data_IF_469083725035
#
_entry.id   IF_469083725035
#
_cell.length_a   1.000
_cell.length_b   1.000
_cell.length_c   1.000
_cell.angle_alpha   90.00
_cell.angle_beta   90.00
_cell.angle_gamma   90.00
#
_symmetry.space_group_name_H-M   'P 1'
#
loop_
_entity.id
_entity.type
_entity.pdbx_description
1 polymer ?
#
# COMPACT_ATOMS: atom_id res chain seq x y z
N UNK A 1 -47.78 -12.40 -46.03
CA UNK A 1 -46.54 -13.33 -46.64
C UNK A 1 -45.59 -12.64 -47.20
N UNK A 2 -44.62 -12.56 -46.23
CA UNK A 2 -43.10 -12.01 -46.90
C UNK A 2 -42.00 -12.56 -46.26
N UNK A 3 -41.42 -13.40 -47.46
CA UNK A 3 -40.36 -14.48 -47.47
C UNK A 3 -39.08 -13.62 -47.06
N UNK A 4 -38.25 -14.64 -46.02
CA UNK A 4 -36.91 -14.15 -46.13
C UNK A 4 -35.91 -14.86 -47.11
N UNK A 5 -34.96 -14.65 -47.74
CA UNK A 5 -34.18 -14.83 -48.32
C UNK A 5 -32.43 -15.29 -47.49
N UNK A 6 -31.99 -16.01 -48.01
CA UNK A 6 -30.59 -16.59 -46.97
C UNK A 6 -29.75 -16.23 -47.68
N UNK A 7 -28.88 -16.16 -46.65
CA UNK A 7 -27.04 -15.62 -47.55
C UNK A 7 -26.29 -16.23 -48.61
N UNK A 8 -25.63 -15.89 -49.50
CA UNK A 8 -24.87 -16.78 -50.18
C UNK A 8 -23.80 -16.55 -50.04
N UNK A 9 -22.89 -17.83 -50.23
CA UNK A 9 -21.67 -18.02 -50.17
C UNK A 9 -20.81 -17.40 -50.71
N UNK A 10 -19.69 -16.80 -50.59
CA UNK A 10 -18.70 -16.49 -51.76
C UNK A 10 -17.21 -16.32 -50.85
N UNK A 11 -16.24 -17.52 -50.87
CA UNK A 11 -14.57 -17.17 -51.22
C UNK A 11 -13.77 -16.02 -50.50
N UNK A 12 -13.04 -17.33 -50.07
CA UNK A 12 -11.70 -17.14 -49.32
C UNK A 12 -10.69 -16.73 -50.81
N UNK A 13 -10.21 -15.53 -50.84
CA UNK A 13 -9.18 -15.67 -51.61
C UNK A 13 -8.21 -15.08 -50.59
N UNK A 14 -7.13 -16.25 -50.71
CA UNK A 14 -5.66 -15.70 -50.24
C UNK A 14 -4.68 -15.52 -51.24
N UNK A 15 -4.20 -14.01 -50.59
CA UNK A 15 -3.53 -13.48 -51.36
C UNK A 15 -1.82 -14.07 -50.64
N UNK A 16 -1.40 -14.52 -51.42
CA UNK A 16 0.27 -14.81 -51.01
C UNK A 16 0.88 -13.47 -51.72
N UNK A 17 1.78 -12.57 -50.67
CA UNK A 17 2.31 -11.63 -51.06
C UNK A 17 4.00 -12.07 -50.56
N UNK A 18 4.57 -12.13 -51.63
CA UNK A 18 6.36 -12.33 -51.43
C UNK A 18 6.64 -10.97 -51.32
N UNK A 19 7.39 -10.71 -50.21
CA UNK A 19 8.54 -9.81 -49.91
C UNK A 19 9.59 -9.75 -49.37
N UNK A 20 11.00 -9.45 -50.10
CA UNK A 20 12.07 -9.95 -49.73
C UNK A 20 12.57 -9.35 -48.50
N UNK A 21 13.29 -9.74 -47.65
CA UNK A 21 14.34 -9.24 -46.48
C UNK A 21 15.26 -8.12 -47.72
N UNK A 22 15.42 -6.68 -47.08
CA UNK A 22 16.46 -6.35 -47.10
C UNK A 22 17.57 -6.24 -45.82
N UNK A 23 18.45 -6.16 -46.21
CA UNK A 23 19.76 -6.23 -45.05
C UNK A 23 20.21 -4.38 -44.89
N UNK A 24 19.43 -4.36 -43.41
CA UNK A 24 20.83 -3.17 -42.60
C UNK A 24 21.55 -3.00 -42.42
N UNK A 25 22.30 -1.22 -43.01
CA UNK A 25 23.80 -1.56 -42.33
C UNK A 25 23.82 -0.90 -41.10
N UNK A 26 24.97 -1.67 -40.76
CA UNK A 26 25.46 -1.48 -39.60
C UNK A 26 26.29 -0.02 -39.97
N UNK A 27 25.71 0.97 -39.50
CA UNK A 27 26.81 1.98 -38.79
C UNK A 27 27.53 1.95 -37.91
N UNK A 28 28.48 1.76 -37.47
CA UNK A 28 29.79 1.58 -36.29
C UNK A 28 30.12 3.19 -36.57
N UNK A 29 30.35 3.39 -35.25
CA UNK A 29 31.06 4.86 -35.14
C UNK A 29 31.55 4.99 -34.14
N UNK A 30 33.00 5.13 -34.43
CA UNK A 30 33.89 4.70 -33.75
C UNK A 30 34.13 6.03 -33.07
N UNK A 31 34.27 5.92 -31.35
CA UNK A 31 34.93 7.18 -30.86
C UNK A 31 36.18 7.66 -30.76
N UNK A 32 36.30 8.99 -31.61
CA UNK A 32 37.65 10.03 -31.53
C UNK A 32 38.89 10.12 -30.68
N UNK A 33 39.79 9.64 -29.86
CA UNK A 33 40.25 10.37 -29.23
C UNK A 33 41.42 10.89 -29.46
N UNK A 34 41.45 12.41 -29.40
CA UNK A 34 42.49 13.20 -29.63
C UNK A 34 43.92 12.56 -28.90
N UNK A 35 45.51 12.31 -29.61
CA UNK A 35 46.62 12.06 -29.47
C UNK A 35 47.24 13.56 -28.81
N UNK A 36 47.85 13.50 -27.68
CA UNK A 36 48.70 14.48 -27.64
C UNK A 36 50.36 13.70 -27.46
N UNK A 37 51.08 14.75 -28.36
CA UNK A 37 51.89 14.52 -28.53
C UNK A 37 53.46 14.18 -27.47
N UNK A 38 54.46 13.73 -28.22
CA UNK A 38 55.64 12.94 -27.01
C UNK A 38 56.33 13.97 -26.96
N UNK A 39 57.40 14.63 -26.31
CA UNK A 39 58.33 15.57 -25.75
C UNK A 39 59.38 15.28 -25.02
N UNK A 40 60.34 14.94 -24.84
CA UNK A 40 61.97 14.44 -24.19
C UNK A 40 62.35 15.14 -22.94
N UNK A 41 62.48 14.59 -21.73
CA UNK A 41 63.27 14.19 -21.15
C UNK A 41 64.21 15.62 -20.80
N UNK A 42 64.45 16.49 -19.91
CA UNK A 42 65.62 16.41 -19.03
C UNK A 42 65.79 17.11 -17.60
N UNK A 43 66.11 16.18 -16.52
CA UNK A 43 66.51 16.40 -14.96
C UNK A 43 67.46 17.66 -14.95
N UNK A 44 67.49 18.80 -14.30
CA UNK A 44 68.49 19.37 -13.06
C UNK A 44 68.25 19.53 -12.03
N UNK A 45 68.82 19.32 -11.11
CA UNK A 45 69.10 19.05 -9.44
C UNK A 45 69.26 20.87 -9.19
N UNK A 46 68.92 21.29 -7.83
CA UNK A 46 69.70 22.20 -6.74
C UNK A 46 68.68 21.84 -5.13
N UNK A 47 69.56 21.44 -4.61
CA UNK A 47 69.17 21.23 -2.90
C UNK A 47 68.78 22.07 -2.10
N UNK A 48 68.05 22.51 -0.89
CA UNK A 48 68.49 21.44 0.31
C UNK A 48 67.40 22.27 1.18
N UNK A 49 67.26 21.76 2.74
CA UNK A 49 67.39 21.03 3.43
C UNK A 49 66.17 20.78 4.26
N UNK A 50 65.83 19.99 5.11
CA UNK A 50 64.80 18.83 5.76
C UNK A 50 63.78 19.36 6.46
N UNK A 51 62.61 19.06 6.63
CA UNK A 51 61.54 19.53 7.76
C UNK A 51 60.91 17.40 8.62
N UNK A 52 61.19 17.60 9.62
CA UNK A 52 60.32 16.79 10.51
C UNK A 52 59.28 15.34 10.38
N UNK A 53 59.67 14.50 10.56
CA UNK A 53 59.10 13.59 10.81
C UNK A 53 57.43 13.59 11.80
N UNK A 54 56.75 13.95 10.99
CA UNK A 54 55.39 13.10 11.85
C UNK A 54 54.65 12.24 11.72
N UNK A 55 54.96 11.05 12.33
CA UNK A 55 53.94 10.14 12.14
C UNK A 55 52.48 9.99 11.98
N UNK A 56 51.78 10.24 10.94
CA UNK A 56 50.69 10.23 11.04
C UNK A 56 50.28 8.77 10.76
N UNK A 57 49.30 8.18 11.79
CA UNK A 57 48.99 6.73 11.90
C UNK A 57 47.78 7.47 10.07
N UNK A 58 47.80 5.99 9.68
CA UNK A 58 46.94 5.49 8.66
C UNK A 58 45.55 5.63 9.04
N UNK A 59 44.85 6.56 8.73
CA UNK A 59 43.12 6.37 8.38
C UNK A 59 42.62 5.26 7.06
N UNK A 60 42.46 4.62 7.70
CA UNK A 60 41.93 3.22 6.90
C UNK A 60 40.36 3.58 6.69
N UNK A 61 40.11 4.46 5.30
CA UNK A 61 39.54 5.01 5.09
C UNK A 61 39.02 3.36 3.95
N UNK A 62 37.99 2.62 4.51
CA UNK A 62 37.52 1.45 4.07
C UNK A 62 36.45 2.36 2.82
N UNK A 63 37.49 1.88 1.53
CA UNK A 63 36.33 2.28 0.42
C UNK A 63 35.35 1.15 0.23
N UNK A 64 34.12 1.00 0.65
CA UNK A 64 33.16 -0.10 0.37
C UNK A 64 32.83 0.66 -1.44
N UNK A 65 33.68 -0.38 -1.92
CA UNK A 65 32.58 -0.56 -3.51
C UNK A 65 31.61 -1.12 -3.15
N UNK A 66 30.83 -0.33 -3.62
CA UNK A 66 29.14 -0.51 -3.61
C UNK A 66 29.48 -1.38 -5.18
N UNK A 67 29.18 -2.85 -5.47
CA UNK A 67 29.51 -3.76 -6.31
C UNK A 67 28.15 -3.30 -7.19
N UNK A 68 28.49 -2.03 -8.43
CA UNK A 68 27.51 -1.20 -9.22
C UNK A 68 26.46 -2.32 -10.27
N UNK A 69 26.74 -3.75 -9.98
CA UNK A 69 26.04 -5.27 -10.33
C UNK A 69 25.15 -5.76 -10.03
N UNK A 70 25.31 -5.49 -8.42
CA UNK A 70 24.84 -6.48 -7.63
C UNK A 70 22.96 -6.45 -8.03
N UNK A 71 22.20 -6.87 -8.55
CA UNK A 71 20.95 -6.96 -8.39
C UNK A 71 20.24 -7.73 -7.06
N UNK A 72 19.60 -7.13 -6.34
CA UNK A 72 18.99 -7.72 -5.11
C UNK A 72 17.56 -7.76 -5.60
N UNK A 73 17.26 -9.19 -5.24
CA UNK A 73 15.67 -9.00 -4.98
C UNK A 73 14.84 -9.05 -4.09
N UNK A 74 13.61 -9.12 -3.94
CA UNK A 74 12.74 -9.21 -2.38
C UNK A 74 12.81 -10.19 -1.47
N UNK A 75 12.95 -11.21 -2.52
CA UNK A 75 13.01 -12.14 -1.64
C UNK A 75 14.55 -12.79 -1.24
N UNK A 76 15.50 -12.06 -1.65
CA UNK A 76 17.47 -12.31 -1.17
C UNK A 76 17.13 -11.41 -0.10
N UNK A 77 16.39 -10.29 0.04
CA UNK A 77 16.35 -9.70 0.81
C UNK A 77 15.61 -9.24 2.05
N UNK A 78 14.54 -10.16 2.09
CA UNK A 78 13.76 -10.59 2.99
C UNK A 78 14.67 -11.95 4.15
N UNK A 79 15.59 -12.45 3.00
CA UNK A 79 15.98 -13.71 4.20
C UNK A 79 17.32 -12.96 4.76
N UNK A 80 17.64 -11.80 4.22
CA UNK A 80 18.95 -11.32 4.73
C UNK A 80 18.59 -10.50 6.02
N UNK A 81 17.72 -9.98 5.94
CA UNK A 81 16.69 -9.30 7.47
C UNK A 81 16.37 -10.42 8.13
N UNK A 82 15.64 -11.47 7.81
CA UNK A 82 15.99 -12.75 8.59
C UNK A 82 17.06 -13.28 9.27
N UNK A 83 18.31 -13.00 8.55
CA UNK A 83 19.35 -14.04 9.29
C UNK A 83 19.78 -12.40 9.78
N UNK A 84 19.44 -11.53 10.10
CA UNK A 84 19.86 -10.12 10.75
C UNK A 84 19.12 -9.81 12.06
N UNK A 85 18.37 -11.21 12.15
CA UNK A 85 17.12 -11.24 13.50
C UNK A 85 16.07 -9.99 13.10
N UNK A 86 15.85 -9.13 11.98
CA UNK A 86 15.08 -8.20 11.91
C UNK A 86 13.64 -8.40 11.98
N UNK A 87 13.59 -9.48 11.28
CA UNK A 87 12.64 -10.55 11.03
C UNK A 87 12.45 -11.47 11.74
N UNK A 88 11.21 -12.39 11.61
CA UNK A 88 11.40 -13.97 11.87
C UNK A 88 11.19 -14.64 10.82
N UNK A 89 11.42 -16.14 10.10
CA UNK A 89 10.60 -16.43 9.42
C UNK A 89 9.70 -16.95 8.61
N UNK A 90 8.57 -16.89 10.24
CA UNK A 90 6.95 -16.73 9.59
C UNK A 90 6.72 -15.09 9.17
N UNK A 91 7.12 -14.16 9.38
CA UNK A 91 6.87 -13.01 8.77
C UNK A 91 7.39 -12.64 7.59
N UNK A 92 8.50 -13.27 7.44
CA UNK A 92 9.28 -13.49 5.72
C UNK A 92 8.54 -14.34 5.15
N UNK A 93 7.79 -15.28 5.44
CA UNK A 93 6.72 -16.04 4.53
C UNK A 93 5.32 -15.45 4.23
N UNK A 94 4.74 -14.70 5.39
CA UNK A 94 3.97 -13.38 5.11
C UNK A 94 3.96 -12.34 4.16
N UNK A 95 5.55 -11.88 4.24
CA UNK A 95 5.61 -10.77 3.36
C UNK A 95 5.97 -11.24 1.72
N UNK A 96 6.48 -12.43 1.86
CA UNK A 96 6.62 -13.17 0.59
C UNK A 96 5.54 -13.71 -0.04
N UNK A 97 3.95 -13.61 0.60
CA UNK A 97 2.45 -14.25 -0.08
C UNK A 97 1.85 -13.01 0.13
N UNK A 98 2.32 -12.14 0.61
CA UNK A 98 1.30 -10.53 0.80
C UNK A 98 1.98 -10.30 -1.22
N UNK A 99 3.29 -10.12 -1.44
CA UNK A 99 4.15 -9.74 -2.67
C UNK A 99 3.51 -10.47 -3.84
N UNK A 100 3.45 -11.99 -3.77
CA UNK A 100 3.02 -13.28 -4.63
C UNK A 100 1.45 -12.31 -5.04
N UNK A 101 0.31 -12.25 -3.90
CA UNK A 101 -0.67 -11.59 -4.28
C UNK A 101 -0.86 -10.06 -5.29
N UNK A 102 0.37 -9.50 -4.99
CA UNK A 102 0.70 -8.43 -5.00
C UNK A 102 0.80 -8.61 -7.13
N UNK A 103 1.68 -9.49 -7.12
CA UNK A 103 2.31 -9.64 -8.71
C UNK A 103 1.07 -10.05 -9.68
N UNK A 104 -0.03 -11.38 -8.39
CA UNK A 104 -1.03 -11.37 -9.77
C UNK A 104 -2.09 -10.61 -9.85
N UNK A 105 -2.45 -9.83 -9.29
CA UNK A 105 -3.04 -8.36 -9.30
C UNK A 105 -2.84 -7.59 -10.21
N UNK A 106 -1.12 -6.95 -10.27
CA UNK A 106 -1.09 -6.87 -11.33
C UNK A 106 -0.91 -6.92 -12.67
N UNK A 107 -0.97 -8.41 -12.79
CA UNK A 107 -1.28 -9.02 -14.41
C UNK A 107 -2.66 -9.44 -14.16
N UNK A 108 -3.18 -9.07 -13.51
CA UNK A 108 -4.87 -8.81 -13.80
C UNK A 108 -5.52 -7.56 -14.07
N UNK A 109 -4.91 -6.28 -13.62
CA UNK A 109 -5.34 -5.24 -13.90
C UNK A 109 -4.25 -4.55 -15.36
N UNK A 110 -3.54 -5.37 -15.28
CA UNK A 110 -3.32 -5.41 -17.18
C UNK A 110 -3.53 -5.70 -18.35
N UNK A 111 -4.34 -6.69 -17.69
CA UNK A 111 -5.49 -7.52 -18.75
C UNK A 111 -6.55 -7.03 -18.21
N UNK A 112 -7.40 -6.58 -17.48
CA UNK A 112 -8.27 -6.79 -17.15
C UNK A 112 -9.23 -5.70 -18.40
N UNK A 113 -8.91 -5.07 -19.44
CA UNK A 113 -9.54 -4.99 -20.36
C UNK A 113 -9.74 -5.51 -21.67
N UNK A 114 -9.20 -7.08 -21.15
CA UNK A 114 -8.63 -7.89 -22.46
C UNK A 114 -9.92 -8.94 -22.03
N UNK A 115 -10.15 -9.16 -20.59
CA UNK A 115 -10.48 -10.70 -19.64
C UNK A 115 -11.97 -9.75 -19.15
N UNK A 116 -12.49 -8.54 -19.94
CA UNK A 116 -13.45 -8.08 -19.44
C UNK A 116 -13.90 -7.99 -18.35
N UNK A 117 -12.96 -7.82 -16.94
CA UNK A 117 -13.00 -7.87 -15.93
C UNK A 117 -13.44 -5.89 -15.41
N UNK A 118 -13.97 -5.01 -15.91
CA UNK A 118 -13.80 -3.64 -15.38
C UNK A 118 -15.38 -4.09 -15.83
N UNK A 119 -16.24 -2.75 -14.75
CA UNK A 119 -17.31 -2.47 -14.14
C UNK A 119 -17.52 -3.03 -13.22
N UNK A 120 -18.86 -2.21 -13.02
CA UNK A 120 -19.48 -3.31 -11.44
C UNK A 120 -20.04 -4.66 -11.35
N UNK A 121 -19.52 -5.16 -10.22
CA UNK A 121 -20.17 -6.29 -9.99
C UNK A 121 -21.52 -6.77 -9.59
N UNK A 122 -22.71 -5.33 -9.77
CA UNK A 122 -24.05 -5.56 -9.55
C UNK A 122 -24.24 -5.69 -7.91
N UNK A 123 -23.08 -5.81 -7.00
CA UNK A 123 -23.28 -5.64 -5.47
C UNK A 123 -23.09 -4.63 -5.04
N UNK A 124 -23.77 -4.25 -4.08
CA UNK A 124 -22.83 -3.47 -3.18
C UNK A 124 -22.31 -3.22 -1.87
N UNK A 125 -21.22 -2.94 -1.97
CA UNK A 125 -20.23 -3.10 -0.85
C UNK A 125 -21.09 -3.01 1.32
N UNK A 126 -20.66 -3.48 1.91
CA UNK A 126 -20.56 -3.58 3.25
C UNK A 126 -20.67 -2.09 3.52
N UNK A 127 -20.58 -0.91 2.86
CA UNK A 127 -20.01 0.85 2.94
C UNK A 127 -21.36 1.54 1.68
N UNK A 128 -22.06 0.45 1.31
CA UNK A 128 -22.89 1.31 0.51
C UNK A 128 -21.94 1.42 -1.26
N UNK A 129 -20.87 1.59 -1.22
CA UNK A 129 -20.21 1.71 -2.42
C UNK A 129 -20.28 0.75 -3.68
N UNK A 130 -20.43 0.89 -4.79
CA UNK A 130 -20.68 0.05 -5.85
C UNK A 130 -19.23 -0.68 -6.37
N UNK A 131 -19.26 -1.88 -6.09
CA UNK A 131 -18.30 -3.02 -5.60
C UNK A 131 -18.13 -2.92 -7.20
N UNK A 132 -16.75 -3.11 -7.42
CA UNK A 132 -15.99 -3.45 -9.02
C UNK A 132 -15.81 -4.89 -8.64
N UNK A 133 -15.81 -5.88 -10.16
CA UNK A 133 -15.49 -7.13 -10.21
C UNK A 133 -13.62 -7.33 -9.66
N UNK A 134 -12.91 -6.41 -10.01
CA UNK A 134 -11.42 -6.92 -9.71
C UNK A 134 -11.29 -6.23 -8.48
N UNK A 135 -11.86 -5.48 -7.51
CA UNK A 135 -12.06 -5.47 -6.00
C UNK A 135 -12.23 -7.24 -5.33
N UNK A 136 -13.45 -7.78 -5.52
CA UNK A 136 -13.25 -9.43 -4.90
C UNK A 136 -12.73 -10.75 -5.66
N UNK A 137 -12.60 -9.79 -6.58
CA UNK A 137 -10.97 -10.77 -6.78
C UNK A 137 -9.88 -10.49 -6.53
N UNK A 138 -9.37 -9.54 -6.44
CA UNK A 138 -8.27 -9.04 -5.31
C UNK A 138 -8.44 -9.35 -4.23
N UNK A 139 -9.52 -9.34 -3.53
CA UNK A 139 -9.59 -10.01 -1.91
C UNK A 139 -9.24 -11.12 -1.83
N UNK A 140 -10.42 -11.49 -2.67
CA UNK A 140 -10.15 -13.10 -3.03
C UNK A 140 -8.67 -13.93 -3.28
N UNK A 141 -7.80 -13.26 -3.56
CA UNK A 141 -6.41 -13.33 -3.80
C UNK A 141 -5.61 -13.02 -2.89
N UNK A 142 -6.15 -12.06 -2.09
CA UNK A 142 -4.86 -11.78 -1.03
C UNK A 142 -5.63 -12.84 0.35
N UNK A 143 -6.60 -12.69 0.18
CA UNK A 143 -6.96 -14.39 1.17
C UNK A 143 -6.40 -15.37 1.04
N UNK A 144 -6.38 -15.83 0.18
CA UNK A 144 -5.55 -17.31 -1.03
C UNK A 144 -4.61 -17.37 -0.67
N UNK A 145 -3.91 -16.09 -0.59
CA UNK A 145 -2.20 -16.39 -0.40
C UNK A 145 -1.60 -16.42 0.89
N UNK A 146 -2.88 -15.78 1.71
CA UNK A 146 -2.76 -15.21 3.08
C UNK A 146 -2.76 -16.88 3.58
N UNK A 147 -3.96 -17.29 3.59
CA UNK A 147 -4.15 -18.52 4.04
C UNK A 147 -3.22 -19.62 3.63
N UNK A 148 -3.05 -19.76 2.74
CA UNK A 148 -1.96 -21.02 1.65
C UNK A 148 -0.39 -20.52 2.47
N UNK A 149 -0.42 -19.07 3.30
CA UNK A 149 1.12 -19.18 3.66
C UNK A 149 0.75 -20.13 5.50
N UNK A 150 0.18 -20.24 6.04
CA UNK A 150 -0.34 -20.93 7.30
C UNK A 150 0.67 -20.24 8.47
N UNK A 151 0.92 -18.85 8.18
CA UNK A 151 1.19 -17.83 9.29
C UNK A 151 0.35 -16.96 9.78
N UNK A 152 -0.83 -16.48 8.83
CA UNK A 152 -1.39 -15.36 9.60
C UNK A 152 -2.76 -16.06 10.24
N UNK A 153 -3.05 -15.58 11.50
CA UNK A 153 -4.09 -15.87 12.27
C UNK A 153 -5.13 -15.38 11.96
N UNK A 154 -5.09 -13.95 11.93
CA UNK A 154 -6.51 -12.60 11.75
C UNK A 154 -5.99 -12.25 9.97
N UNK A 155 -7.01 -11.91 9.61
CA UNK A 155 -7.04 -11.15 8.18
C UNK A 155 -7.97 -10.17 8.34
N UNK A 156 -7.90 -9.36 8.47
CA UNK A 156 -8.87 -7.52 8.11
C UNK A 156 -8.78 -7.42 6.89
N UNK A 157 -10.08 -7.22 6.03
CA UNK A 157 -9.57 -6.78 4.40
C UNK A 157 -10.95 -5.55 4.66
N UNK A 158 -10.59 -4.19 3.70
CA UNK A 158 -11.53 -3.58 3.32
C UNK A 158 -12.91 -3.66 2.75
N UNK A 159 -12.59 -5.11 2.12
CA UNK A 159 -13.85 -5.67 1.66
C UNK A 159 -15.00 -6.54 2.27
N UNK A 160 -14.32 -6.75 3.52
CA UNK A 160 -15.04 -7.80 4.42
C UNK A 160 -15.66 -6.57 5.84
N UNK A 161 -17.23 -6.74 6.07
CA UNK A 161 -17.77 -6.81 7.21
C UNK A 161 -16.94 -6.98 8.70
N UNK A 162 -16.41 -8.04 8.42
CA UNK A 162 -16.05 -8.67 9.80
C UNK A 162 -14.69 -9.25 9.52
N UNK A 163 -13.53 -9.19 10.41
CA UNK A 163 -12.24 -9.92 10.29
C UNK A 163 -12.40 -11.56 10.32
N UNK A 164 -11.66 -11.88 9.15
CA UNK A 164 -11.49 -13.83 9.53
C UNK A 164 -10.83 -13.79 10.35
N UNK A 165 -10.71 -15.33 11.38
CA UNK A 165 -10.02 -15.64 11.85
C UNK A 165 -9.40 -17.16 11.08
N UNK A 166 -8.27 -17.08 10.88
CA UNK A 166 -7.86 -18.16 10.18
C UNK A 166 -7.32 -19.33 10.29
N UNK A 167 -8.43 -20.64 10.89
CA UNK A 167 -7.92 -22.12 11.23
C UNK A 167 -7.53 -22.87 10.67
N UNK A 168 -6.97 -22.70 9.41
CA UNK A 168 -5.56 -23.43 8.83
C UNK A 168 -4.33 -23.30 8.69
N UNK A 169 -4.08 -22.54 10.39
CA UNK A 169 -2.88 -21.92 10.84
C UNK A 169 -2.33 -22.75 11.79
N UNK A 170 -1.23 -22.93 11.54
CA UNK A 170 -0.18 -24.36 12.33
C UNK A 170 0.58 -22.99 13.77
N UNK A 171 0.23 -22.19 13.48
CA UNK A 171 0.93 -21.00 14.70
C UNK A 171 0.61 -19.46 14.49
N UNK A 172 -0.64 -19.29 13.84
CA UNK A 172 -0.88 -17.81 13.06
C UNK A 172 -0.56 -16.92 14.35
N UNK A 173 0.45 -15.77 14.56
CA UNK A 173 0.96 -15.07 15.34
C UNK A 173 0.65 -13.76 14.62
N UNK A 174 0.53 -13.56 13.21
CA UNK A 174 0.18 -12.36 12.49
C UNK A 174 -0.92 -11.71 12.46
N UNK A 175 -1.59 -10.36 12.23
CA UNK A 175 -2.74 -9.63 11.83
C UNK A 175 -2.44 -9.12 10.99
N UNK A 176 -2.92 -9.54 10.01
CA UNK A 176 -2.73 -8.79 8.84
C UNK A 176 -3.82 -7.99 8.05
N UNK A 177 -4.14 -6.79 8.12
CA UNK A 177 -4.98 -5.95 7.29
C UNK A 177 -5.02 -5.29 6.21
N UNK A 178 -5.60 -5.54 5.35
CA UNK A 178 -5.06 -5.05 3.82
C UNK A 178 -6.46 -3.79 3.52
N UNK A 179 -6.10 -2.93 2.05
CA UNK A 179 -6.98 -2.70 1.11
C UNK A 179 -6.54 -3.47 0.00
N UNK A 180 -6.98 -4.86 -0.69
CA UNK A 180 -7.17 -5.15 -2.18
C UNK A 180 -6.74 -4.58 -3.64
N UNK A 181 -7.42 -3.16 -3.17
CA UNK A 181 -7.57 -2.13 -4.40
C UNK A 181 -7.87 -0.25 -3.55
N UNK A 182 -7.09 -0.05 -3.46
CA UNK A 182 -6.98 1.50 -3.56
C UNK A 182 -7.19 2.14 -4.48
N UNK A 183 -8.27 3.26 -4.96
CA UNK A 183 -8.31 3.95 -6.01
C UNK A 183 -9.10 3.11 -7.30
N UNK A 184 -9.84 2.11 -6.52
CA UNK A 184 -10.96 1.32 -7.48
C UNK A 184 -11.59 2.03 -8.92
N UNK A 185 -12.07 3.32 -8.47
CA UNK A 185 -13.19 3.90 -9.28
C UNK A 185 -12.09 4.55 -10.55
N UNK A 186 -10.58 4.32 -10.50
CA UNK A 186 -9.44 4.49 -11.72
C UNK A 186 -9.40 3.12 -12.65
N UNK A 187 -9.80 2.20 -12.21
CA UNK A 187 -9.66 0.87 -13.12
C UNK A 187 -10.63 1.03 -14.18
N UNK A 188 -11.54 1.56 -14.77
CA UNK A 188 -12.48 1.84 -15.88
C UNK A 188 -11.49 2.59 -16.63
N UNK A 189 -11.13 4.10 -15.82
CA UNK A 189 -10.16 5.20 -16.74
C UNK A 189 -8.87 4.51 -17.23
N UNK A 190 -8.39 3.02 -16.28
CA UNK A 190 -7.08 2.51 -16.95
C UNK A 190 -5.86 3.84 -15.91
N UNK A 191 -6.34 4.61 -15.07
CA UNK A 191 -5.50 5.45 -13.99
C UNK A 191 -4.93 4.38 -12.94
N UNK A 192 -3.92 5.30 -12.32
CA UNK A 192 -3.27 4.43 -11.04
C UNK A 192 -4.24 3.87 -10.06
N UNK A 193 -3.58 2.86 -9.72
CA UNK A 193 -4.51 2.55 -8.42
C UNK A 193 -3.34 1.54 -7.58
N UNK A 194 -3.52 1.24 -6.60
CA UNK A 194 -2.26 0.29 -5.59
C UNK A 194 -3.50 -0.49 -4.74
N UNK A 195 -2.25 -1.77 -4.15
CA UNK A 195 -2.74 -2.08 -2.63
C UNK A 195 -2.06 -1.85 -1.22
N UNK A 196 -2.34 -1.85 -0.51
CA UNK A 196 -2.21 -0.97 0.94
C UNK A 196 -2.26 -2.36 2.26
N UNK A 197 -1.41 -2.87 2.65
CA UNK A 197 -1.06 -3.73 3.80
C UNK A 197 -0.51 -3.06 5.10
N UNK A 198 -0.94 -3.26 6.07
CA UNK A 198 -0.19 -3.10 7.58
C UNK A 198 -0.28 -4.50 8.29
N UNK A 199 1.27 -5.11 8.77
CA UNK A 199 1.05 -6.14 9.26
C UNK A 199 1.24 -6.05 10.95
N UNK A 200 0.40 -6.79 11.93
CA UNK A 200 0.55 -6.07 13.22
C UNK A 200 0.67 -7.30 14.03
N UNK A 201 1.45 -7.68 14.96
CA UNK A 201 1.69 -9.01 16.49
C UNK A 201 0.42 -9.10 16.88
N UNK A 202 0.50 -10.43 17.34
CA UNK A 202 -0.28 -10.81 18.40
C UNK A 202 -1.03 -9.88 19.51
N UNK A 203 -1.95 -9.17 19.99
CA UNK A 203 -2.10 -8.90 20.81
C UNK A 203 -2.28 -9.80 22.17
N UNK A 204 -1.09 -9.49 22.98
CA UNK A 204 -0.91 -10.14 24.17
C UNK A 204 -2.22 -10.80 25.02
N UNK A 205 -3.26 -9.60 24.87
CA UNK A 205 -4.12 -9.72 25.72
C UNK A 205 -5.66 -10.74 25.07
N UNK A 206 -5.51 -11.37 23.84
CA UNK A 206 -6.07 -12.32 22.83
C UNK A 206 -5.28 -13.75 22.50
N UNK A 207 -4.08 -13.57 23.15
CA UNK A 207 -3.38 -14.79 23.32
C UNK A 207 -4.78 -16.18 24.06
N UNK A 208 -5.06 -16.96 23.70
CA UNK A 208 -5.83 -18.37 24.73
C UNK A 208 -4.69 -18.93 24.34
N UNK A 209 -4.05 -19.53 25.55
CA UNK A 209 -3.33 -21.55 25.60
C UNK A 209 -4.75 -22.27 24.57
N UNK A 210 -5.12 -22.79 23.82
CA UNK A 210 -5.82 -23.49 23.60
C UNK A 210 -5.61 -24.98 24.20
N UNK A 211 -4.78 -24.86 24.95
CA UNK A 211 -4.37 -26.08 25.71
C UNK A 211 -5.31 -26.07 27.41
N UNK A 212 -5.97 -24.96 27.64
CA UNK A 212 -6.24 -24.65 28.83
C UNK A 212 -7.68 -24.60 28.74
N UNK A 213 -8.14 -25.83 29.16
CA UNK A 213 -10.01 -25.87 29.47
C UNK A 213 -10.54 -25.28 30.72
N UNK A 214 -9.65 -24.20 31.60
CA UNK A 214 -9.88 -23.97 32.59
C UNK A 214 -10.60 -22.32 32.68
N UNK A 215 -10.11 -21.59 31.54
CA UNK A 215 -10.57 -20.21 31.03
C UNK A 215 -12.08 -20.20 31.01
N UNK A 216 -13.21 -20.94 31.09
CA UNK A 216 -14.26 -20.71 30.43
C UNK A 216 -15.19 -20.40 31.53
N UNK A 217 -14.67 -19.48 32.62
CA UNK A 217 -15.53 -18.94 34.24
C UNK A 217 -15.28 -17.52 34.35
N UNK A 218 -15.01 -16.98 33.92
CA UNK A 218 -15.13 -15.21 34.24
C UNK A 218 -15.50 -14.66 33.37
N UNK A 219 -17.10 -14.07 33.43
CA UNK A 219 -17.35 -13.34 32.62
C UNK A 219 -16.91 -11.98 32.69
N UNK A 220 -16.35 -11.21 31.43
CA UNK A 220 -15.64 -9.85 31.38
C UNK A 220 -16.38 -8.78 31.42
N UNK A 221 -16.34 -8.31 33.11
CA UNK A 221 -17.05 -6.68 33.69
C UNK A 221 -16.70 -5.53 32.34
N UNK A 222 -17.34 -5.32 31.19
CA UNK A 222 -17.54 -3.98 30.73
C UNK A 222 -17.71 -2.58 32.00
N UNK A 223 -17.25 -2.05 32.51
CA UNK A 223 -17.22 -1.05 33.04
C UNK A 223 -18.47 -0.22 32.09
N UNK A 224 -19.13 -0.15 32.56
CA UNK A 224 -20.43 1.09 31.80
C UNK A 224 -20.25 2.57 32.62
N UNK A 225 -19.93 3.84 31.85
CA UNK A 225 -19.86 4.87 32.05
C UNK A 225 -21.03 5.16 31.49
N UNK A 226 -22.49 5.20 31.05
CA UNK A 226 -23.54 5.82 31.29
C UNK A 226 -24.31 5.87 30.11
N UNK A 227 -25.19 5.74 30.22
CA UNK A 227 -27.00 5.80 29.51
C UNK A 227 -27.03 4.54 28.39
N UNK A 228 -28.52 3.87 28.51
CA UNK A 228 -28.67 3.16 27.22
C UNK A 228 -29.20 3.52 26.03
N UNK A 229 -28.07 3.27 25.10
CA UNK A 229 -28.90 3.25 23.37
C UNK A 229 -29.61 1.88 23.34
N UNK A 230 -30.47 1.49 23.90
CA UNK A 230 -31.48 0.14 22.99
C UNK A 230 -31.00 0.19 21.18
N UNK A 231 -30.42 -0.71 20.75
CA UNK A 231 -29.97 -1.01 19.46
C UNK A 231 -31.39 -1.79 19.06
N UNK A 232 -32.28 -1.35 18.35
CA UNK A 232 -33.12 -2.36 17.92
C UNK A 232 -32.66 -3.16 16.56
N UNK A 233 -32.38 -4.33 16.38
CA UNK A 233 -32.19 -4.70 15.44
C UNK A 233 -33.39 -5.12 14.79
N UNK A 234 -33.77 -4.31 13.46
CA UNK A 234 -35.38 -4.74 13.18
C UNK A 234 -34.59 -6.37 11.85
N UNK A 235 -35.52 -7.58 12.48
CA UNK A 235 -35.27 -8.59 11.63
C UNK A 235 -36.15 -8.27 10.73
N UNK A 236 -36.75 -7.83 9.74
CA UNK A 236 -37.52 -7.42 8.78
C UNK A 236 -37.81 -9.02 8.03
N UNK A 237 -38.86 -10.12 8.30
CA UNK A 237 -38.85 -11.46 7.02
C UNK A 237 -39.31 -10.69 6.59
N UNK A 238 -39.06 -11.20 5.63
CA UNK A 238 -39.41 -10.73 3.88
C UNK A 238 -39.62 -12.61 3.40
N UNK A 239 -40.92 -12.96 3.66
CA UNK A 239 -40.98 -14.49 3.22
C UNK A 239 -41.02 -14.20 1.48
N UNK A 240 -40.44 -14.93 0.64
CA UNK A 240 -41.21 -15.99 -0.79
C UNK A 240 -40.05 -15.52 -2.24
N UNK A 241 -39.97 -17.39 -2.25
CA UNK A 241 -40.10 -17.79 -3.42
C UNK A 241 -37.78 -18.39 -4.06
N UNK A 242 -38.17 -19.39 -3.46
CA UNK A 242 -37.16 -21.04 -4.25
C UNK A 242 -36.61 -20.41 -5.31
N UNK A 243 -35.32 -21.06 -4.87
CA UNK A 243 -34.12 -21.83 -6.05
C UNK A 243 -33.50 -22.44 -5.21
N UNK A 244 -33.41 -24.20 -6.11
CA UNK A 244 -32.94 -25.44 -5.68
C UNK A 244 -31.37 -25.58 -4.98
N UNK A 245 -31.69 -26.36 -3.67
CA UNK A 245 -30.72 -27.14 -3.61
C UNK A 245 -29.47 -27.32 -3.59
N UNK A 246 -28.79 -26.61 -2.17
CA UNK A 246 -27.72 -27.42 -1.13
C UNK A 246 -28.14 -27.26 0.09
N UNK A 247 -28.00 -28.18 0.80
CA UNK A 247 -28.62 -28.49 2.08
C UNK A 247 -27.74 -27.17 2.94
N UNK A 248 -28.93 -26.28 2.77
CA UNK A 248 -28.23 -25.43 4.54
C UNK A 248 -28.60 -26.37 5.67
N UNK A 249 -27.47 -26.79 6.59
CA UNK A 249 -27.73 -26.81 7.72
C UNK A 249 -28.15 -25.46 8.43
N UNK A 250 -29.32 -25.39 8.72
CA UNK A 250 -29.68 -23.92 10.05
C UNK A 250 -29.23 -24.24 11.04
N UNK A 251 -28.24 -23.57 11.40
CA UNK A 251 -27.73 -23.51 12.99
C UNK A 251 -28.39 -22.87 13.85
N UNK A 252 -28.87 -23.67 14.72
CA UNK A 252 -29.96 -22.89 15.49
C UNK A 252 -29.56 -23.54 17.31
N UNK A 253 -28.21 -22.68 17.74
CA UNK A 253 -27.98 -23.20 18.84
C UNK A 253 -26.59 -22.31 19.65
N UNK A 254 -25.92 -23.34 20.61
CA UNK A 254 -24.59 -22.55 21.10
C UNK A 254 -23.62 -22.61 20.18
N UNK A 255 -23.71 -22.93 19.04
CA UNK A 255 -22.42 -23.07 17.52
C UNK A 255 -22.55 -21.58 17.01
N UNK A 256 -23.63 -20.50 17.27
CA UNK A 256 -24.18 -19.38 16.64
C UNK A 256 -23.46 -18.46 17.82
N UNK A 257 -23.71 -18.77 19.21
CA UNK A 257 -22.87 -17.92 20.07
C UNK A 257 -21.41 -17.96 19.96
N UNK A 258 -20.91 -19.00 19.71
CA UNK A 258 -19.50 -19.29 19.71
C UNK A 258 -19.12 -18.47 18.97
N UNK A 259 -19.88 -18.54 17.43
CA UNK A 259 -19.38 -18.09 16.26
C UNK A 259 -19.41 -16.03 16.61
N UNK A 260 -20.01 -16.01 17.20
CA UNK A 260 -20.18 -14.28 17.05
C UNK A 260 -19.02 -13.95 18.82
N UNK A 261 -18.97 -14.77 19.28
CA UNK A 261 -17.99 -14.48 20.26
C UNK A 261 -16.47 -14.57 19.75
N UNK A 262 -16.07 -15.03 18.79
CA UNK A 262 -15.28 -15.32 17.93
C UNK A 262 -14.72 -14.38 16.88
N UNK A 263 -15.39 -13.89 16.35
CA UNK A 263 -16.14 -12.79 15.93
C UNK A 263 -15.54 -10.98 16.92
N UNK A 264 -15.73 -11.26 17.68
CA UNK A 264 -16.07 -10.10 18.48
C UNK A 264 -14.37 -10.55 19.02
N UNK A 265 -13.82 -11.45 19.79
CA UNK A 265 -12.30 -11.49 19.83
C UNK A 265 -11.50 -11.14 18.62
N UNK A 266 -11.99 -11.27 17.58
CA UNK A 266 -11.11 -10.92 16.35
C UNK A 266 -10.98 -9.77 15.98
N UNK A 267 -12.12 -8.95 16.19
CA UNK A 267 -12.62 -7.28 15.90
C UNK A 267 -11.57 -6.66 17.46
N UNK A 268 -11.42 -7.23 18.41
CA UNK A 268 -10.56 -6.29 19.71
C UNK A 268 -8.92 -6.87 18.85
N UNK A 269 -8.89 -8.09 18.98
CA UNK A 269 -7.31 -8.23 18.44
C UNK A 269 -6.81 -7.07 17.36
N UNK A 270 -7.55 -6.86 16.14
CA UNK A 270 -7.29 -6.40 15.32
C UNK A 270 -7.51 -4.51 15.12
N UNK A 271 -8.26 -4.08 16.27
CA UNK A 271 -8.16 -2.87 16.87
C UNK A 271 -7.15 -2.35 17.36
N UNK A 272 -6.02 -2.33 17.27
CA UNK A 272 -4.91 -1.61 17.68
C UNK A 272 -4.15 -0.56 16.97
N UNK A 273 -3.82 0.51 18.13
CA UNK A 273 -3.25 1.62 17.19
C UNK A 273 -2.42 1.00 16.31
N UNK A 274 -2.10 1.85 15.17
CA UNK A 274 -1.15 2.09 14.37
C UNK A 274 0.86 2.24 14.34
N UNK A 275 0.92 2.51 15.96
CA UNK A 275 2.37 2.61 16.34
C UNK A 275 2.63 1.32 16.86
N UNK A 276 1.34 0.13 16.88
CA UNK A 276 1.85 -1.05 17.21
C UNK A 276 2.48 -2.01 15.64
N UNK A 277 2.41 -1.34 14.50
CA UNK A 277 2.84 -2.45 13.30
C UNK A 277 4.30 -2.61 13.45
N UNK A 278 4.27 -4.18 12.87
CA UNK A 278 5.31 -4.59 13.39
C UNK A 278 6.09 -4.13 11.67
N UNK A 279 5.25 -4.41 10.33
CA UNK A 279 5.59 -3.64 8.90
C UNK A 279 4.28 -3.34 8.69
N UNK A 280 4.85 -2.32 6.96
CA UNK A 280 3.58 -1.50 6.49
C UNK A 280 4.45 -1.67 5.48
N UNK A 281 3.54 -1.57 4.35
CA UNK A 281 4.00 -1.59 2.90
C UNK A 281 2.55 -0.98 1.75
N UNK A 282 2.66 -0.97 0.40
CA UNK A 282 2.03 -1.18 -0.88
C UNK A 282 2.52 -1.03 -2.01
N UNK A 283 1.43 -2.10 -2.83
CA UNK A 283 1.99 -2.27 -4.27
C UNK A 283 1.40 -1.53 -5.01
N UNK A 284 2.13 -0.01 -5.72
CA UNK A 284 1.89 0.41 -6.53
C UNK A 284 1.11 0.00 -8.06
N UNK A 285 1.00 -0.14 -8.87
CA UNK A 285 0.13 -0.34 -9.92
C UNK A 285 -0.25 1.17 -11.09
N UNK A 286 0.93 1.06 -11.66
CA UNK A 286 0.62 2.05 -12.56
C UNK A 286 2.00 1.70 -13.76
N UNK A 287 2.27 3.18 -14.66
CA UNK A 287 3.52 2.79 -15.82
C UNK A 287 4.67 2.04 -15.36
N UNK A 288 5.00 1.40 -13.62
CA UNK A 288 5.51 0.59 -13.41
C UNK A 288 4.81 -0.26 -12.02
N UNK A 289 4.96 -1.34 -11.60
CA UNK A 289 4.54 -1.67 -10.70
C UNK A 289 5.89 -1.53 -9.11
N UNK A 290 5.55 -1.22 -7.96
CA UNK A 290 6.83 -1.11 -7.20
C UNK A 290 5.81 -1.14 -5.54
N UNK A 291 6.84 -2.31 -5.36
CA UNK A 291 6.20 -2.87 -3.94
C UNK A 291 7.19 -1.84 -2.87
N UNK A 292 6.63 -0.74 -2.02
CA UNK A 292 7.15 -0.27 -1.06
C UNK A 292 6.94 -1.08 0.04
N UNK A 293 8.05 -1.22 1.63
CA UNK A 293 7.70 -2.10 2.68
C UNK A 293 8.71 -0.89 3.39
N UNK A 294 8.06 -0.96 5.00
CA UNK A 294 9.10 -0.83 5.68
C UNK A 294 9.28 -1.94 6.94
N UNK A 295 10.27 -2.25 7.24
CA UNK A 295 10.04 -3.57 8.70
C UNK A 295 10.29 -2.76 10.20
N UNK A 296 9.82 -1.15 10.30
CA UNK A 296 10.59 -0.16 11.14
C UNK A 296 11.80 0.15 11.45
N UNK A 297 12.38 0.21 10.29
CA UNK A 297 13.91 0.50 10.04
C UNK A 297 14.18 0.51 8.47
N UNK A 298 13.65 2.12 8.64
CA UNK A 298 13.74 2.85 6.74
C UNK A 298 12.38 2.26 6.21
N UNK A 299 12.36 2.70 5.12
CA UNK A 299 11.76 2.26 3.60
C UNK A 299 12.28 2.27 2.46
N UNK A 300 11.67 1.02 1.77
CA UNK A 300 12.82 0.30 0.90
C UNK A 300 11.93 -0.07 -0.44
N UNK A 301 11.63 0.48 -1.35
CA UNK A 301 10.90 0.31 -3.06
C UNK A 301 11.83 -0.83 -3.91
N UNK A 302 11.28 -2.17 -4.07
CA UNK A 302 11.26 -3.30 -5.37
C UNK A 302 10.51 -3.03 -6.09
N UNK A 303 10.80 -2.58 -7.55
CA UNK A 303 10.18 -2.69 -9.00
C UNK A 303 10.14 -3.95 -9.58
N UNK A 304 9.18 -4.43 -9.96
CA UNK A 304 8.84 -5.59 -10.49
C UNK A 304 9.71 -5.50 -11.47
N UNK A 305 10.79 -6.73 -12.09
CA UNK A 305 10.57 -7.00 -13.79
C UNK A 305 9.83 -7.81 -14.03
N UNK A 306 9.05 -7.65 -15.57
CA UNK A 306 8.26 -7.96 -15.59
C UNK A 306 8.80 -9.55 -16.59
N UNK A 307 9.75 -8.95 -16.82
CA UNK A 307 10.86 -10.33 -17.75
C UNK A 307 11.14 -11.22 -16.69
N UNK A 308 11.13 -10.96 -15.36
CA UNK A 308 11.97 -12.31 -14.79
C UNK A 308 11.13 -12.59 -13.29
N UNK A 309 9.42 -11.83 -13.45
CA UNK A 309 8.52 -12.03 -12.30
C UNK A 309 8.95 -11.62 -11.02
N UNK A 310 10.19 -10.61 -11.21
CA UNK A 310 11.01 -10.46 -9.85
C UNK A 310 10.79 -9.13 -9.15
N UNK A 311 10.59 -9.12 -7.99
CA UNK A 311 10.50 -7.60 -7.42
C UNK A 311 12.21 -7.31 -6.98
N UNK A 312 12.80 -6.33 -7.90
CA UNK A 312 13.95 -5.89 -7.69
C UNK A 312 14.23 -4.36 -6.46
N UNK A 313 14.85 -4.60 -5.67
CA UNK A 313 15.19 -3.59 -4.88
C UNK A 313 16.22 -2.21 -5.94
N UNK A 314 15.43 -1.42 -5.68
CA UNK A 314 15.52 -0.11 -6.85
C UNK A 314 15.67 1.29 -5.87
N UNK A 315 14.95 1.40 -4.84
CA UNK A 315 15.53 2.09 -3.93
C UNK A 315 15.56 1.88 -2.49
N UNK A 316 17.12 2.30 -1.58
CA UNK A 316 16.95 2.00 -0.01
C UNK A 316 16.70 3.21 0.67
N UNK A 317 16.18 3.31 1.88
CA UNK A 317 16.24 3.93 2.98
C UNK A 317 15.56 4.96 2.15
N UNK A 318 14.55 5.05 1.59
CA UNK A 318 13.85 6.49 1.22
C UNK A 318 13.39 7.53 2.26
N UNK A 319 14.26 8.69 2.43
CA UNK A 319 13.78 9.85 2.95
C UNK A 319 12.87 10.52 1.95
N UNK A 320 11.89 11.17 3.10
CA UNK A 320 11.10 11.77 2.28
C UNK A 320 11.44 13.82 2.28
N UNK A 321 11.62 14.68 1.49
CA UNK A 321 12.09 15.79 1.85
C UNK A 321 11.10 16.47 2.61
N UNK A 322 12.14 17.51 3.31
CA UNK A 322 11.39 18.06 4.82
C UNK A 322 10.28 19.09 4.17
N UNK A 323 10.46 19.37 2.85
CA UNK A 323 9.53 20.72 2.37
C UNK A 323 9.59 20.38 0.94
N UNK A 324 8.10 20.63 0.43
CA UNK A 324 7.83 20.47 -0.84
C UNK A 324 6.80 21.43 -1.83
N UNK A 325 7.34 22.49 -2.21
CA UNK A 325 6.01 22.92 -2.88
C UNK A 325 4.91 22.11 -3.88
N UNK A 326 4.48 20.89 -3.35
CA UNK A 326 3.14 20.36 -4.08
C UNK A 326 2.30 20.28 -3.15
N UNK A 327 1.07 20.55 -3.46
CA UNK A 327 -0.30 19.73 -2.60
C UNK A 327 -0.82 19.23 -3.05
N UNK A 328 -1.65 17.97 -2.57
CA UNK A 328 -2.63 17.10 -3.31
C UNK A 328 -4.40 17.32 -2.46
N UNK A 329 -4.95 17.79 -2.77
CA UNK A 329 -6.45 17.90 -2.24
C UNK A 329 -7.57 18.15 -3.35
N UNK A 330 -8.40 16.97 -2.95
CA UNK A 330 -9.56 17.17 -4.07
C UNK A 330 -10.59 18.33 -3.68
N UNK A 331 -10.38 19.73 -4.04
CA UNK A 331 -10.70 20.41 -4.66
C UNK A 331 -11.92 20.95 -4.95
N UNK A 332 -12.68 19.91 -5.38
CA UNK A 332 -13.66 19.76 -5.90
C UNK A 332 -14.78 19.88 -4.54
N UNK A 333 -14.03 20.23 -3.23
CA UNK A 333 -15.28 19.93 -2.29
C UNK A 333 -14.60 21.04 -1.53
N UNK A 334 -14.02 21.87 -1.93
CA UNK A 334 -13.66 23.28 -1.49
C UNK A 334 -14.87 23.92 -0.58
N UNK A 335 -15.60 23.62 -0.97
CA UNK A 335 -17.14 24.97 -0.16
C UNK A 335 -18.05 24.16 0.92
N UNK A 336 -17.49 22.90 0.61
CA UNK A 336 -17.82 21.65 2.35
C UNK A 336 -16.39 21.66 2.97
N UNK A 337 -15.30 22.56 2.77
CA UNK A 337 -14.56 22.57 4.44
C UNK A 337 -14.68 23.63 5.35
N UNK A 338 -14.01 23.80 6.39
CA UNK A 338 -14.04 25.14 7.04
C UNK A 338 -13.10 25.76 6.73
N UNK A 339 -13.55 27.52 7.20
CA UNK A 339 -12.43 28.67 6.40
C UNK A 339 -10.61 28.36 6.75
N UNK A 340 -11.14 27.72 8.13
CA UNK A 340 -8.90 27.29 8.29
C UNK A 340 -8.55 26.69 7.19
N UNK A 341 -9.08 26.12 6.65
CA UNK A 341 -8.55 24.87 5.70
C UNK A 341 -8.69 25.56 4.38
N UNK A 342 -9.51 26.40 3.99
CA UNK A 342 -9.89 27.00 2.57
C UNK A 342 -8.89 28.21 3.16
N UNK A 343 -8.06 28.89 4.15
CA UNK A 343 -7.54 29.78 4.06
C UNK A 343 -5.85 29.50 3.70
N UNK A 344 -5.78 27.89 4.23
CA UNK A 344 -4.63 27.29 3.65
C UNK A 344 -4.40 27.14 2.38
N UNK A 345 -5.29 26.89 1.70
CA UNK A 345 -5.02 26.71 0.24
C UNK A 345 -5.02 27.76 -0.35
N UNK A 346 -6.23 28.71 -0.17
CA UNK A 346 -5.68 30.03 -0.59
C UNK A 346 -4.38 30.38 -0.80
N UNK A 347 -3.77 30.46 0.74
CA UNK A 347 -2.38 30.80 0.42
C UNK A 347 -1.66 30.07 -0.20
N UNK A 348 -1.19 28.46 -0.63
CA UNK A 348 -0.84 27.84 -1.22
C UNK A 348 -0.57 28.30 -2.98
N UNK A 349 -1.94 28.70 -3.46
CA UNK A 349 -2.34 29.69 -4.46
C UNK A 349 -1.45 30.53 -4.78
N UNK A 350 -1.10 31.15 -3.53
CA UNK A 350 -0.23 32.25 -3.99
C UNK A 350 0.68 32.96 -4.07
N UNK A 351 1.46 33.17 -5.46
CA UNK A 351 2.86 32.97 -5.88
C UNK A 351 3.82 33.48 -4.54
N UNK A 352 4.50 32.86 -4.19
CA UNK A 352 6.05 33.08 -3.10
C UNK A 352 6.49 34.17 -3.55
N UNK A 353 8.33 34.04 -2.76
CA UNK A 353 9.06 35.28 -3.21
C UNK A 353 9.62 35.16 -4.65
N UNK A 354 9.82 33.80 -5.10
CA UNK A 354 10.14 33.31 -6.55
C UNK A 354 8.76 33.65 -7.44
N UNK A 355 8.19 34.43 -7.46
CA UNK A 355 6.89 34.52 -8.18
C UNK A 355 5.99 33.05 -8.97
N UNK A 356 6.20 32.10 -7.89
CA UNK A 356 5.45 30.87 -8.67
C UNK A 356 4.81 30.31 -7.18
N UNK A 357 3.58 29.92 -7.41
CA UNK A 357 2.56 29.31 -6.03
C UNK A 357 3.46 27.67 -5.84
N UNK A 358 2.52 27.17 -5.04
CA UNK A 358 2.62 25.30 -4.95
C UNK A 358 1.73 25.03 -6.50
N UNK A 359 2.51 23.88 -6.71
CA UNK A 359 2.04 22.93 -7.59
C UNK A 359 1.03 22.04 -7.15
N UNK A 360 -0.49 22.15 -7.59
CA UNK A 360 -1.61 21.35 -7.37
C UNK A 360 -1.72 19.90 -8.07
N UNK A 361 -1.87 18.89 -6.92
CA UNK A 361 -1.88 17.49 -7.98
C UNK A 361 -2.35 16.56 -7.32
N UNK A 362 -3.40 16.11 -8.00
CA UNK A 362 -4.30 15.37 -7.73
C UNK A 362 -4.73 13.90 -8.41
N UNK A 363 -4.02 12.82 -7.78
CA UNK A 363 -4.40 11.79 -8.46
C UNK A 363 -5.35 11.00 -8.50
N UNK A 364 -6.37 11.01 -7.42
CA UNK A 364 -7.52 10.29 -6.40
C UNK A 364 -7.05 8.34 -6.31
N UNK A 365 -6.30 8.69 -6.14
CA UNK A 365 -5.48 7.27 -5.17
C UNK A 365 -4.78 7.19 -4.27
N UNK A 366 -4.75 6.92 -3.21
CA UNK A 366 -4.02 7.23 -2.58
C UNK A 366 -2.49 6.65 -1.95
N UNK A 367 -2.21 5.24 -2.85
CA UNK A 367 -0.93 4.83 -2.85
C UNK A 367 -0.39 5.78 -3.73
N UNK A 368 -1.03 6.64 -4.82
CA UNK A 368 -0.15 7.41 -5.75
C UNK A 368 0.35 8.48 -5.33
N UNK A 369 -0.66 9.04 -4.46
CA UNK A 369 -0.11 9.57 -3.90
C UNK A 369 0.87 9.87 -2.95
N UNK A 370 0.93 9.08 -1.90
CA UNK A 370 1.74 8.55 -0.86
C UNK A 370 3.34 8.31 -1.72
N UNK A 371 3.42 7.70 -2.55
CA UNK A 371 3.99 6.95 -3.54
C UNK A 371 4.80 8.10 -4.07
N UNK A 372 4.35 9.60 -4.47
CA UNK A 372 4.91 10.28 -5.25
C UNK A 372 5.74 11.05 -4.50
N UNK A 373 4.96 11.38 -3.14
CA UNK A 373 5.34 12.04 -2.04
C UNK A 373 6.28 11.67 -1.29
N UNK A 374 6.34 10.23 -1.29
CA UNK A 374 7.83 9.88 -0.21
C UNK A 374 9.17 10.19 -1.62
N UNK A 375 8.71 10.08 -2.60
CA UNK A 375 9.64 10.48 -3.60
C UNK A 375 10.33 12.29 -3.88
N UNK A 376 9.07 13.36 -3.61
CA UNK A 376 9.31 14.59 -4.20
C UNK A 376 8.86 15.22 -3.51
N UNK A 377 8.02 14.75 -1.61
CA UNK A 377 7.69 15.87 -1.05
C UNK A 377 6.57 16.46 -1.39
N UNK A 378 6.19 17.51 -0.74
CA UNK A 378 4.30 17.63 -0.21
C UNK A 378 3.79 17.21 0.74
N UNK A 379 2.45 17.71 0.66
CA UNK A 379 1.65 17.36 1.31
C UNK A 379 0.41 16.76 0.44
N UNK A 380 0.03 15.65 1.12
CA UNK A 380 -1.50 15.40 0.92
C UNK A 380 -2.41 15.26 2.02
N UNK A 381 -3.55 16.06 1.94
CA UNK A 381 -4.73 15.55 2.41
C UNK A 381 -6.33 15.36 1.94
N UNK A 382 -6.68 14.46 2.70
CA UNK A 382 -8.27 13.95 3.24
C UNK A 382 -9.10 14.50 4.06
N UNK A 383 -9.31 15.59 4.06
CA UNK A 383 -10.09 16.35 5.45
C UNK A 383 -11.26 15.89 5.46
N UNK A 384 -11.92 16.14 6.45
CA UNK A 384 -13.62 16.45 7.08
C UNK A 384 -13.81 17.27 6.43
N UNK A 385 -15.35 16.76 5.64
CA UNK A 385 -16.48 17.97 4.99
C UNK A 385 -17.48 17.83 5.63
N UNK A 386 -18.22 18.62 5.00
CA UNK A 386 -20.18 18.56 5.49
C UNK A 386 -20.76 17.61 5.33
N UNK A 387 -20.25 16.52 4.51
CA UNK A 387 -20.65 15.59 4.30
C UNK A 387 -20.40 13.62 4.88
N UNK A 388 -18.89 14.05 4.92
CA UNK A 388 -17.79 13.14 5.28
C UNK A 388 -17.45 13.63 6.66
N UNK A 389 -18.03 13.39 7.98
CA UNK A 389 -17.78 14.32 9.33
C UNK A 389 -16.54 14.02 9.77
N UNK A 390 -15.89 12.35 9.46
CA UNK A 390 -15.36 11.25 10.03
C UNK A 390 -13.85 11.85 8.49
N UNK A 391 -13.79 12.08 7.69
CA UNK A 391 -13.16 11.90 6.36
C UNK A 391 -13.80 11.23 5.62
N UNK A 392 -13.26 10.64 4.30
CA UNK A 392 -13.87 9.28 3.86
C UNK A 392 -12.03 8.39 3.88
N UNK A 393 -11.14 8.25 4.32
CA UNK A 393 -10.03 6.88 4.58
C UNK A 393 -10.17 6.25 5.81
N UNK A 394 -10.29 5.16 5.79
CA UNK A 394 -10.31 3.71 7.00
C UNK A 394 -9.00 4.27 7.23
N UNK A 395 -9.03 3.95 9.02
CA UNK A 395 -7.75 3.92 9.74
C UNK A 395 -7.23 2.72 9.91
N UNK A 396 -7.25 1.64 10.27
CA UNK A 396 -6.85 0.47 10.14
C UNK A 396 -6.56 0.50 8.46
N UNK A 397 -7.35 -0.04 7.48
CA UNK A 397 -6.33 -0.19 6.08
C UNK A 397 -5.47 0.72 5.25
N UNK A 398 -5.77 1.60 5.84
CA UNK A 398 -5.32 3.20 5.00
C UNK A 398 -4.55 3.95 5.47
N UNK A 399 -5.41 4.70 6.25
CA UNK A 399 -4.23 5.40 7.19
C UNK A 399 -3.23 5.46 7.90
N UNK A 400 -3.24 4.08 8.95
CA UNK A 400 -2.39 3.70 9.55
C UNK A 400 -1.00 3.23 8.95
N UNK A 401 -1.49 1.94 8.10
CA UNK A 401 0.04 2.17 7.37
C UNK A 401 1.07 2.85 6.65
N UNK A 402 0.11 3.87 5.47
CA UNK A 402 0.35 4.87 4.97
C UNK A 402 1.28 6.14 5.66
N UNK A 403 0.68 6.12 6.87
CA UNK A 403 1.30 6.73 8.12
C UNK A 403 2.65 6.42 8.64
N UNK A 404 2.78 5.19 9.00
CA UNK A 404 3.37 4.20 9.29
C UNK A 404 4.86 4.25 7.88
N UNK A 405 4.88 4.43 6.87
CA UNK A 405 5.60 4.41 5.87
C UNK A 405 6.06 5.44 5.90
N UNK A 406 5.17 6.47 5.97
CA UNK A 406 6.05 8.09 5.91
C UNK A 406 6.55 8.57 6.89
N UNK A 407 6.01 8.00 8.06
CA UNK A 407 7.15 8.81 9.10
C UNK A 407 8.34 7.98 9.21
N UNK A 408 8.16 6.57 8.92
CA UNK A 408 9.64 6.01 8.68
C UNK A 408 10.95 6.19 7.41
N UNK A 409 10.40 6.72 6.89
CA UNK A 409 10.69 7.85 5.98
C UNK A 409 11.33 9.28 6.32
N UNK A 410 10.87 10.06 7.49
CA UNK A 410 10.68 11.05 8.09
C UNK A 410 10.30 12.11 8.04
N UNK A 411 8.66 12.08 7.33
CA UNK A 411 7.74 12.30 7.59
C UNK A 411 6.67 12.58 8.93
N UNK A 412 5.35 13.16 8.46
CA UNK A 412 4.23 13.41 9.31
C UNK A 412 3.07 12.89 8.88
N UNK A 413 2.43 12.51 9.70
CA UNK A 413 1.02 11.91 9.74
C UNK A 413 -0.19 12.48 10.43
N UNK A 414 -1.68 12.98 10.53
CA UNK A 414 -2.19 13.52 11.25
C UNK A 414 -3.42 13.63 10.95
N UNK A 415 -4.56 14.20 11.31
CA UNK A 415 -5.78 14.07 11.55
C UNK A 415 -6.15 15.07 11.61
N UNK A 416 -5.15 16.23 11.71
CA UNK A 416 -5.35 17.81 12.09
C UNK A 416 -5.38 18.30 13.91
N UNK A 417 -4.98 17.38 14.65
CA UNK A 417 -5.18 17.67 15.88
C UNK A 417 -4.54 16.17 16.71
N UNK A 418 -4.42 15.10 16.12
CA UNK A 418 -3.59 14.31 16.82
C UNK A 418 -2.73 13.71 15.56
N UNK A 419 -1.65 12.74 16.03
CA UNK A 419 -1.03 11.91 15.24
C UNK A 419 -1.73 10.62 15.10
N UNK A 420 -1.74 10.26 13.40
CA UNK A 420 -2.62 9.42 13.00
C UNK A 420 -2.50 7.83 14.14
N UNK A 421 -0.91 7.66 13.95
CA UNK A 421 -0.44 6.17 14.52
C UNK A 421 -1.03 5.87 16.04
N UNK A 422 -1.02 7.06 16.45
CA UNK A 422 -2.02 7.52 18.37
C UNK A 422 -3.39 7.04 18.73
N UNK A 423 -4.28 6.75 16.94
CA UNK A 423 -5.47 7.18 16.92
C UNK A 423 -5.57 5.35 17.51
N UNK A 424 -6.33 4.73 18.36
CA UNK A 424 -6.68 3.76 18.67
C UNK A 424 -8.11 3.51 18.25
N UNK A 425 -8.16 2.45 17.17
CA UNK A 425 -9.31 2.16 16.39
C UNK A 425 -10.76 1.73 17.42
N UNK A 426 -11.50 2.74 17.61
CA UNK A 426 -13.30 1.93 17.94
C UNK A 426 -13.31 0.85 17.26
N UNK A 427 -13.66 1.04 15.95
CA UNK A 427 -14.17 0.23 15.07
C UNK A 427 -13.54 -0.26 13.93
N UNK A 428 -13.67 -1.77 13.20
CA UNK A 428 -12.87 -2.10 12.63
C UNK A 428 -12.45 -1.33 11.13
N UNK A 429 -14.03 -0.77 10.72
CA UNK A 429 -14.50 0.10 9.60
C UNK A 429 -13.99 1.84 9.80
N UNK A 430 -13.36 1.94 11.03
CA UNK A 430 -13.19 3.77 11.64
C UNK A 430 -12.51 4.51 10.52
N UNK A 431 -13.52 5.38 10.17
CA UNK A 431 -12.51 6.61 8.89
C UNK A 431 -12.13 7.38 10.29
N UNK A 432 -11.19 7.79 9.49
CA UNK A 432 -10.54 9.66 9.33
C UNK A 432 -10.00 10.50 8.74
N UNK A 433 -10.14 11.61 9.14
CA UNK A 433 -9.42 12.93 8.35
C UNK A 433 -7.86 12.32 8.82
N UNK A 434 -6.77 13.12 7.61
CA UNK A 434 -5.36 12.81 7.45
C UNK A 434 -4.96 13.35 6.51
N UNK A 435 -3.76 14.16 6.94
CA UNK A 435 -3.03 15.44 6.41
C UNK A 435 -1.80 14.77 6.80
N UNK A 436 -0.72 14.11 5.47
CA UNK A 436 0.36 13.25 5.45
C UNK A 436 1.43 14.05 4.86
N UNK A 437 2.81 13.82 5.50
CA UNK A 437 3.71 14.49 3.81
C UNK A 437 4.68 14.55 4.27
N UNK A 438 5.41 15.96 3.66
CA UNK A 438 6.83 16.69 4.60
C UNK A 438 6.55 17.11 5.51
N UNK A 439 7.48 17.17 6.45
CA UNK A 439 7.09 17.59 8.10
C UNK A 439 7.09 18.78 8.26
N UNK A 440 7.75 20.11 7.21
CA UNK A 440 7.17 21.26 7.46
C UNK A 440 6.01 21.69 7.03
N UNK A 441 5.70 20.97 5.52
CA UNK A 441 3.96 21.35 4.98
C UNK A 441 3.35 21.03 6.29
N UNK A 442 3.16 20.06 6.98
CA UNK A 442 2.21 19.38 7.61
C UNK A 442 2.27 20.14 8.72
N UNK A 443 3.48 20.86 9.71
CA UNK A 443 3.54 21.89 10.85
C UNK A 443 2.79 23.28 10.04
N UNK A 444 3.04 23.83 8.59
CA UNK A 444 2.47 24.37 8.52
C UNK A 444 0.99 24.96 8.31
N UNK A 445 0.43 23.60 7.69
CA UNK A 445 -1.34 23.30 8.03
C UNK A 445 -1.15 23.23 9.30
N UNK A 446 -0.54 22.91 10.22
CA UNK A 446 -1.56 22.57 11.56
C UNK A 446 -1.67 23.79 12.34
N UNK A 447 -0.45 25.02 12.03
CA UNK A 447 -0.52 26.25 12.45
C UNK A 447 -1.53 27.02 11.99
N UNK A 448 -2.34 26.88 10.86
CA UNK A 448 -3.60 26.99 10.59
C UNK A 448 -4.88 26.63 10.93
N UNK A 449 -5.14 25.17 11.05
CA UNK A 449 -5.79 24.28 11.77
C UNK A 449 -6.27 24.59 13.24
N UNK A 450 -5.17 25.24 13.97
CA UNK A 450 -4.98 25.62 15.34
C UNK A 450 -5.98 26.88 15.52
#
# INVERSE_FOLDING_TARGET
MISIPAPSSSQTLFSTSNYRLSPFPLLRRNPTYPVAGAGSFRCRTTARPPALVTSTEPKTRGSENKDYYRIENLTTWLLKQEQGGTIDAELTIVLSSISLACKQIASLLQRSSITNLTGAQGTINVQGEDQKKLDVISNELFCSCLRSSGRTGIIASEEEAVPVAVEETYSGNYIVVFDPIDGSANIDTALTTGSIFGIYGPDKQCLVDLDDDSTFSKPFELKQRGKPHVLYLAVTTVRGLIYRKRTFKFLSGPEVELLDEAKERCVISVCQPGSNLLAAGYCLYSSSVVFTLSLGKGVFAFTLDPTYGEFVLTHENIQIPKTGKIYSFNEGNYDLWDDKLKNYLDHLRQPGSNGKPYSGRYIGCLVGEIHRMLLRGGIYGNPKNKSSKNGNLRLLYECAPMSYLVEQAGGKATDGYQRILEITPSLVHQRTPIFIGSPEEVEKLQKYLA
#
